data_IF_610496755066
#
_entry.id   IF_610496755066
#
_cell.length_a   1.000
_cell.length_b   1.000
_cell.length_c   1.000
_cell.angle_alpha   90.00
_cell.angle_beta   90.00
_cell.angle_gamma   90.00
#
_symmetry.space_group_name_H-M   'P 1'
#
loop_
_entity.id
_entity.type
_entity.pdbx_description
1 polymer ?
#
# COMPACT_ATOMS: atom_id res chain seq x y z
N UNK A 1 -37.76 -44.05 47.23
CA UNK A 1 -38.83 -43.25 46.98
C UNK A 1 -39.20 -42.25 47.44
N UNK A 2 -39.44 -40.79 47.11
CA UNK A 2 -39.86 -39.52 46.85
C UNK A 2 -38.88 -38.96 46.85
N UNK A 3 -37.97 -37.62 46.20
CA UNK A 3 -37.90 -36.55 46.19
C UNK A 3 -38.48 -35.90 46.78
N UNK A 4 -37.48 -34.58 47.59
CA UNK A 4 -38.19 -33.67 48.45
C UNK A 4 -37.21 -31.98 48.14
N UNK A 5 -37.76 -31.37 47.64
CA UNK A 5 -37.26 -30.10 47.34
C UNK A 5 -37.08 -29.35 48.11
N UNK A 6 -36.07 -28.68 48.87
CA UNK A 6 -36.35 -27.60 50.26
C UNK A 6 -35.78 -26.40 49.50
N UNK A 7 -36.88 -25.08 48.90
CA UNK A 7 -36.06 -24.31 48.79
C UNK A 7 -35.90 -23.12 50.36
N UNK A 8 -34.90 -23.47 50.32
CA UNK A 8 -34.09 -22.11 51.30
C UNK A 8 -34.68 -20.57 50.58
N UNK A 9 -35.79 -20.01 51.35
CA UNK A 9 -36.04 -18.88 51.25
C UNK A 9 -35.06 -17.74 51.74
N UNK A 10 -33.98 -16.72 51.04
CA UNK A 10 -33.54 -15.88 51.48
C UNK A 10 -34.05 -14.80 52.23
N UNK A 11 -33.89 -14.49 53.17
CA UNK A 11 -34.60 -13.48 53.85
C UNK A 11 -33.05 -12.68 54.13
N UNK A 12 -32.84 -11.64 53.28
CA UNK A 12 -31.62 -10.62 53.38
C UNK A 12 -32.11 -8.93 54.02
N UNK A 13 -31.99 -9.08 55.45
CA UNK A 13 -32.53 -8.13 56.78
C UNK A 13 -31.78 -6.48 55.99
N UNK A 14 -32.36 -5.63 55.71
CA UNK A 14 -32.18 -4.83 55.29
C UNK A 14 -32.57 -3.51 56.40
N UNK A 15 -30.93 -3.70 57.12
CA UNK A 15 -30.78 -2.57 58.16
C UNK A 15 -30.20 -1.22 57.48
N UNK A 16 -30.80 -0.35 57.25
CA UNK A 16 -30.79 1.01 56.66
C UNK A 16 -29.48 1.70 57.17
N UNK A 17 -28.64 1.76 55.90
CA UNK A 17 -27.84 2.88 56.21
C UNK A 17 -27.85 3.88 55.21
N UNK A 18 -28.69 5.42 55.69
CA UNK A 18 -29.35 6.28 54.88
C UNK A 18 -27.93 7.55 54.70
N UNK A 19 -27.33 6.37 53.81
CA UNK A 19 -26.44 7.85 53.41
C UNK A 19 -26.88 8.60 51.99
N UNK A 20 -26.88 9.79 52.27
CA UNK A 20 -27.60 10.10 51.14
C UNK A 20 -26.08 10.51 50.02
N UNK A 21 -26.78 10.21 48.95
CA UNK A 21 -25.24 10.51 47.99
C UNK A 21 -24.43 12.13 48.24
N UNK A 22 -23.41 11.95 48.33
CA UNK A 22 -22.70 13.56 48.45
C UNK A 22 -22.93 14.24 47.44
N UNK A 23 -23.85 15.33 47.68
CA UNK A 23 -24.30 16.60 46.72
C UNK A 23 -23.37 17.28 45.67
N UNK A 24 -23.50 16.81 44.68
CA UNK A 24 -22.71 17.21 43.77
C UNK A 24 -22.25 18.69 43.82
N UNK A 25 -20.64 19.15 43.91
CA UNK A 25 -20.43 20.96 44.42
C UNK A 25 -21.08 21.45 43.11
N UNK A 26 -21.77 21.98 43.40
CA UNK A 26 -22.36 23.07 42.56
C UNK A 26 -21.31 23.95 42.39
N UNK A 27 -20.61 23.88 41.16
CA UNK A 27 -19.65 24.75 40.63
C UNK A 27 -20.09 25.95 40.16
N UNK A 28 -19.81 27.28 41.23
CA UNK A 28 -20.49 28.54 40.41
C UNK A 28 -20.27 28.97 39.02
N UNK A 29 -20.86 28.62 38.40
CA UNK A 29 -21.11 29.02 37.11
C UNK A 29 -20.30 30.55 36.87
N UNK A 30 -19.00 30.73 36.45
CA UNK A 30 -18.35 31.71 36.71
C UNK A 30 -19.38 33.00 35.68
N UNK A 31 -20.03 34.25 36.41
CA UNK A 31 -20.42 35.18 35.96
C UNK A 31 -19.55 35.75 34.76
N UNK A 32 -20.52 35.22 33.10
CA UNK A 32 -19.67 35.69 31.82
C UNK A 32 -19.74 37.38 32.30
N UNK A 33 -18.59 37.80 31.46
CA UNK A 33 -18.71 39.35 31.50
C UNK A 33 -19.08 39.86 30.10
N UNK A 34 -19.89 40.66 29.89
CA UNK A 34 -20.54 41.30 28.81
C UNK A 34 -19.00 41.94 27.71
N UNK A 35 -18.89 42.34 27.04
CA UNK A 35 -18.24 42.92 25.86
C UNK A 35 -18.83 44.39 25.88
N UNK A 36 -18.03 45.75 25.67
CA UNK A 36 -18.52 46.90 25.20
C UNK A 36 -19.91 46.97 24.56
N UNK A 37 -20.30 46.30 23.76
CA UNK A 37 -21.40 45.94 22.88
C UNK A 37 -22.70 45.02 23.89
N UNK A 38 -22.29 44.70 24.77
CA UNK A 38 -23.44 44.09 25.68
C UNK A 38 -23.80 42.93 25.11
N UNK A 39 -22.11 42.18 24.51
CA UNK A 39 -22.47 40.00 24.31
C UNK A 39 -21.60 39.80 25.25
N UNK A 40 -22.00 38.63 25.80
CA UNK A 40 -21.65 37.51 25.92
C UNK A 40 -20.38 36.25 25.23
N UNK A 41 -19.41 36.44 25.22
CA UNK A 41 -18.38 35.52 24.15
C UNK A 41 -18.46 33.56 24.17
N UNK A 42 -19.07 33.22 23.35
CA UNK A 42 -18.83 31.91 23.52
C UNK A 42 -17.85 31.54 22.74
N UNK A 43 -17.78 30.00 22.30
CA UNK A 43 -16.56 29.29 21.33
C UNK A 43 -16.98 29.76 19.99
N UNK A 44 -18.09 29.70 19.38
CA UNK A 44 -18.30 30.13 18.08
C UNK A 44 -19.47 30.97 18.01
N UNK A 45 -19.94 31.52 18.76
CA UNK A 45 -20.34 32.98 18.65
C UNK A 45 -20.64 33.74 19.83
N UNK A 46 -21.12 35.04 19.53
CA UNK A 46 -21.16 36.24 20.64
C UNK A 46 -23.27 36.23 20.73
N UNK A 47 -23.29 35.83 22.24
CA UNK A 47 -24.70 36.73 22.31
C UNK A 47 -25.29 37.93 23.52
N UNK A 48 -26.09 38.41 23.42
CA UNK A 48 -26.61 39.92 23.65
C UNK A 48 -28.59 39.47 24.13
N UNK A 49 -28.37 38.83 25.12
CA UNK A 49 -29.98 37.91 25.85
C UNK A 49 -30.06 37.85 27.09
N UNK A 50 -30.81 37.26 27.33
CA UNK A 50 -31.48 36.31 29.02
C UNK A 50 -30.36 35.07 29.23
N UNK A 51 -29.50 35.18 30.31
CA UNK A 51 -28.63 34.20 30.97
C UNK A 51 -29.51 33.35 32.02
N UNK A 52 -29.59 31.85 31.76
CA UNK A 52 -30.33 31.20 33.27
C UNK A 52 -28.81 30.38 33.21
N UNK A 53 -28.41 30.76 34.40
CA UNK A 53 -27.23 29.61 34.89
C UNK A 53 -25.85 29.78 34.41
N UNK A 54 -25.83 30.83 33.41
CA UNK A 54 -24.28 30.81 32.61
C UNK A 54 -24.54 30.84 31.35
N UNK A 55 -25.79 30.21 31.05
CA UNK A 55 -25.83 29.65 29.89
C UNK A 55 -26.79 30.90 28.84
N UNK A 56 -27.11 30.73 28.03
CA UNK A 56 -28.52 31.42 26.76
C UNK A 56 -29.39 30.41 26.82
N UNK A 57 -30.42 31.41 27.36
CA UNK A 57 -31.71 31.13 27.44
C UNK A 57 -33.22 31.95 27.09
N UNK A 58 -33.58 31.48 26.20
CA UNK A 58 -34.50 32.40 25.40
C UNK A 58 -34.17 33.03 23.88
N UNK A 59 -34.97 34.71 23.78
CA UNK A 59 -34.87 34.89 23.07
C UNK A 59 -33.40 36.66 23.18
N UNK A 60 -32.38 36.69 21.53
CA UNK A 60 -31.68 37.35 22.39
C UNK A 60 -30.93 37.87 20.70
N UNK A 61 -30.24 38.60 20.42
CA UNK A 61 -28.91 39.11 19.25
C UNK A 61 -27.41 38.12 19.47
N UNK A 62 -27.54 37.35 18.34
CA UNK A 62 -26.45 36.98 17.86
C UNK A 62 -25.64 37.40 17.17
N UNK A 63 -23.79 36.88 16.86
CA UNK A 63 -23.07 37.43 16.23
C UNK A 63 -21.84 36.53 15.77
N UNK A 64 -22.72 35.73 15.00
CA UNK A 64 -21.59 34.24 14.55
C UNK A 64 -21.36 33.84 13.28
N UNK A 65 -20.00 33.47 13.34
CA UNK A 65 -18.71 33.57 11.83
C UNK A 65 -19.41 32.17 10.93
N UNK A 66 -19.79 32.11 10.21
CA UNK A 66 -20.31 31.40 8.70
C UNK A 66 -19.26 31.55 7.80
N UNK A 67 -19.13 30.42 6.61
CA UNK A 67 -18.58 30.24 5.90
C UNK A 67 -19.79 31.06 4.43
N UNK A 68 -19.63 31.74 3.55
CA UNK A 68 -20.27 32.85 2.78
C UNK A 68 -19.91 31.92 1.24
N UNK A 69 -18.99 31.05 1.48
CA UNK A 69 -18.14 30.98 -0.08
C UNK A 69 -17.59 30.04 0.41
N UNK A 70 -16.86 29.23 -0.87
CA UNK A 70 -15.35 28.34 -0.25
C UNK A 70 -13.83 28.52 0.19
N UNK A 71 -13.98 29.98 -0.03
CA UNK A 71 -12.85 30.21 1.27
C UNK A 71 -13.43 31.79 1.68
N UNK A 72 -14.47 32.05 2.06
CA UNK A 72 -14.91 33.04 2.23
C UNK A 72 -15.90 33.20 3.99
N UNK A 73 -15.46 33.85 4.61
CA UNK A 73 -16.12 33.26 6.70
C UNK A 73 -16.54 35.05 6.94
N UNK A 74 -17.73 35.55 7.71
CA UNK A 74 -18.30 36.49 7.69
C UNK A 74 -19.00 36.33 9.24
N UNK A 75 -18.51 37.35 9.64
CA UNK A 75 -19.37 37.48 11.34
C UNK A 75 -21.09 38.13 11.20
N UNK A 76 -21.95 37.28 10.80
CA UNK A 76 -22.89 37.55 10.84
C UNK A 76 -24.34 38.13 11.94
N UNK A 77 -24.50 39.50 11.99
CA UNK A 77 -25.38 39.53 13.03
C UNK A 77 -26.70 39.34 12.69
N UNK A 78 -27.72 39.05 13.88
CA UNK A 78 -28.98 38.72 13.68
C UNK A 78 -29.73 38.59 14.95
N UNK A 79 -30.97 38.47 14.81
CA UNK A 79 -31.92 37.64 15.75
C UNK A 79 -31.46 36.11 16.33
N UNK A 80 -31.54 35.78 17.48
CA UNK A 80 -31.50 34.41 17.56
C UNK A 80 -32.35 33.79 18.75
N UNK A 81 -32.30 32.61 18.87
CA UNK A 81 -33.17 31.96 20.23
C UNK A 81 -32.73 30.73 20.58
N UNK A 82 -32.13 30.76 21.90
CA UNK A 82 -31.68 29.00 22.36
C UNK A 82 -33.04 28.73 23.57
N UNK A 83 -32.89 27.54 23.77
CA UNK A 83 -33.51 26.91 24.76
C UNK A 83 -31.96 25.70 25.78
N UNK A 84 -32.04 26.15 26.89
CA UNK A 84 -30.79 25.43 27.50
C UNK A 84 -29.55 25.49 27.06
N UNK A 85 -29.02 26.71 26.17
CA UNK A 85 -27.89 26.63 25.69
C UNK A 85 -28.00 26.12 24.82
N UNK A 86 -28.92 24.85 23.58
CA UNK A 86 -28.40 24.68 22.84
C UNK A 86 -29.32 26.05 21.94
N UNK A 87 -28.94 25.66 20.48
CA UNK A 87 -30.01 27.06 19.72
C UNK A 87 -30.42 27.23 18.83
N UNK A 88 -31.79 27.14 18.81
CA UNK A 88 -33.33 26.87 18.00
C UNK A 88 -33.77 27.52 17.42
N UNK A 89 -33.32 28.56 16.46
CA UNK A 89 -33.49 29.51 15.28
C UNK A 89 -33.77 29.07 14.43
N UNK A 90 -34.34 29.10 13.00
CA UNK A 90 -34.08 28.46 11.59
C UNK A 90 -33.12 28.44 11.20
N UNK A 91 -33.05 30.09 11.47
CA UNK A 91 -31.97 30.71 10.65
C UNK A 91 -30.83 30.48 10.81
N UNK A 92 -30.45 29.69 12.07
CA UNK A 92 -28.60 29.34 12.66
C UNK A 92 -28.79 28.13 11.28
N UNK A 93 -29.78 26.82 11.24
CA UNK A 93 -29.41 25.93 10.78
C UNK A 93 -29.66 26.29 9.33
N UNK A 94 -30.03 26.69 8.96
CA UNK A 94 -30.19 26.61 7.39
C UNK A 94 -28.34 27.51 6.58
N UNK A 95 -28.00 28.29 7.82
CA UNK A 95 -26.77 28.89 7.79
C UNK A 95 -25.80 28.14 7.74
N UNK A 96 -25.73 27.25 8.73
CA UNK A 96 -24.72 25.99 9.00
C UNK A 96 -25.20 25.30 8.02
N UNK A 97 -25.78 24.54 7.67
CA UNK A 97 -26.30 23.64 6.48
C UNK A 97 -25.55 24.74 5.35
N UNK A 98 -25.57 25.59 4.79
CA UNK A 98 -25.23 26.52 3.65
C UNK A 98 -23.67 26.32 3.89
N UNK A 99 -23.12 26.72 5.20
CA UNK A 99 -21.59 26.53 5.81
C UNK A 99 -20.86 25.11 5.94
N UNK A 100 -21.77 24.04 5.74
CA UNK A 100 -21.23 22.52 5.74
C UNK A 100 -21.14 22.09 3.89
N UNK A 101 -22.46 23.29 3.47
CA UNK A 101 -22.09 22.64 2.05
C UNK A 101 -20.73 23.03 1.13
N UNK A 102 -20.17 24.80 1.63
CA UNK A 102 -19.60 24.93 1.53
C UNK A 102 -17.90 24.39 1.68
N UNK A 103 -17.90 23.90 2.66
CA UNK A 103 -16.98 23.13 3.56
C UNK A 103 -16.73 21.58 3.01
N UNK A 104 -17.97 20.97 2.40
CA UNK A 104 -18.07 19.47 1.65
C UNK A 104 -17.41 19.98 -0.10
N UNK A 105 -17.74 20.96 -0.44
CA UNK A 105 -17.28 21.38 -1.67
C UNK A 105 -16.06 22.05 -1.32
N UNK A 106 -15.47 22.39 -0.71
CA UNK A 106 -14.15 22.81 -0.70
C UNK A 106 -12.99 21.72 -0.48
N UNK A 107 -13.29 20.57 0.21
CA UNK A 107 -12.53 19.40 0.38
C UNK A 107 -12.90 18.46 -1.26
N UNK A 108 -14.10 18.84 -1.55
CA UNK A 108 -14.27 17.87 -2.85
C UNK A 108 -12.87 18.29 -4.26
N UNK A 109 -12.84 19.83 -4.41
CA UNK A 109 -11.89 20.70 -4.75
C UNK A 109 -10.61 20.22 -4.28
N UNK A 110 -9.99 20.19 -3.24
CA UNK A 110 -8.96 19.24 -2.75
C UNK A 110 -8.55 18.58 -3.51
N UNK A 111 -9.29 17.16 -3.15
CA UNK A 111 -9.54 15.85 -3.17
C UNK A 111 -9.43 15.59 -4.84
N UNK A 112 -9.95 16.92 -5.44
CA UNK A 112 -9.65 16.33 -6.87
C UNK A 112 -8.04 16.84 -7.04
N UNK A 113 -7.67 18.39 -7.06
CA UNK A 113 -6.38 18.79 -7.42
C UNK A 113 -5.76 17.60 -6.66
N UNK A 114 -5.56 16.78 -5.36
CA UNK A 114 -4.65 15.59 -4.95
C UNK A 114 -4.88 14.83 -5.85
N UNK A 115 -5.80 14.21 -6.67
CA UNK A 115 -5.78 13.20 -7.97
C UNK A 115 -5.17 13.14 -8.45
N UNK A 116 -5.56 14.79 -9.39
CA UNK A 116 -4.92 15.26 -10.85
C UNK A 116 -3.28 15.70 -10.35
N UNK A 117 -2.42 15.54 -9.26
CA UNK A 117 -1.36 15.66 -9.37
C UNK A 117 -0.85 13.91 -8.88
N UNK A 118 -1.35 13.46 -8.19
CA UNK A 118 -1.45 12.06 -8.15
C UNK A 118 -1.34 10.99 -9.90
N UNK A 119 -2.01 11.37 -10.50
CA UNK A 119 -2.12 11.03 -11.74
C UNK A 119 -1.14 11.53 -12.96
N UNK A 120 -0.32 12.66 -12.29
CA UNK A 120 0.14 13.44 -13.13
C UNK A 120 1.76 12.80 -13.00
N UNK A 121 1.87 12.12 -11.47
CA UNK A 121 3.40 11.95 -11.11
C UNK A 121 3.43 10.39 -11.45
N UNK A 122 1.91 9.58 -11.67
CA UNK A 122 1.72 8.27 -12.22
C UNK A 122 2.21 8.00 -13.23
N UNK A 123 2.21 8.68 -14.22
CA UNK A 123 1.87 9.24 -16.02
C UNK A 123 3.74 9.97 -16.04
N UNK A 124 4.05 10.37 -15.17
CA UNK A 124 5.65 10.63 -14.95
C UNK A 124 6.93 9.12 -14.63
N UNK A 125 6.00 8.81 -13.94
CA UNK A 125 7.05 7.50 -13.29
C UNK A 125 6.67 6.01 -14.30
N UNK A 126 5.45 6.16 -14.93
CA UNK A 126 5.32 5.24 -16.15
C UNK A 126 5.62 5.65 -17.71
N UNK A 127 6.48 6.90 -17.73
CA UNK A 127 7.40 7.47 -19.12
C UNK A 127 8.78 7.11 -18.51
N UNK A 128 8.85 7.29 -17.53
CA UNK A 128 10.20 7.00 -16.83
C UNK A 128 10.60 5.57 -16.66
N UNK A 129 9.82 4.38 -16.52
CA UNK A 129 9.48 3.45 -16.97
C UNK A 129 9.87 2.53 -18.14
N UNK A 130 9.14 3.19 -19.13
CA UNK A 130 9.57 3.66 -20.14
C UNK A 130 10.67 3.73 -21.28
N UNK A 131 10.74 4.96 -20.47
CA UNK A 131 12.75 5.10 -21.15
C UNK A 131 13.70 3.91 -20.64
N UNK A 132 13.61 3.76 -19.24
CA UNK A 132 14.44 2.56 -18.38
C UNK A 132 14.32 1.36 -19.53
N UNK A 133 12.89 1.15 -20.09
CA UNK A 133 13.02 -0.11 -20.59
C UNK A 133 13.61 -0.34 -22.23
N UNK A 134 13.22 0.80 -22.66
CA UNK A 134 14.23 1.71 -23.84
C UNK A 134 15.46 1.56 -23.77
N UNK A 135 16.03 2.06 -22.67
CA UNK A 135 17.57 1.97 -22.47
C UNK A 135 18.19 0.41 -22.46
N UNK A 136 17.60 -0.59 -21.55
CA UNK A 136 17.56 -1.98 -21.60
C UNK A 136 17.75 -2.55 -22.77
N UNK A 137 17.02 -2.42 -23.49
CA UNK A 137 16.43 -2.89 -25.06
C UNK A 137 17.76 -2.65 -26.13
N UNK A 138 18.12 -1.80 -25.91
CA UNK A 138 19.46 -1.16 -26.72
C UNK A 138 20.63 -1.73 -26.01
N UNK A 139 21.06 -1.55 -24.89
CA UNK A 139 22.15 -2.19 -24.42
C UNK A 139 22.10 -3.65 -24.70
N UNK A 140 21.03 -4.48 -24.36
CA UNK A 140 20.82 -5.87 -25.14
C UNK A 140 21.21 -5.95 -26.78
N UNK A 141 20.58 -5.43 -27.53
CA UNK A 141 21.03 -5.50 -28.83
C UNK A 141 22.84 -4.73 -29.00
N UNK A 142 23.13 -4.10 -28.06
CA UNK A 142 24.32 -3.82 -28.16
C UNK A 142 25.38 -4.91 -27.97
N UNK A 143 24.91 -5.68 -26.70
CA UNK A 143 25.27 -7.15 -25.83
C UNK A 143 25.43 -7.90 -27.22
N UNK A 144 24.28 -8.27 -27.78
CA UNK A 144 24.12 -8.88 -29.15
C UNK A 144 24.52 -8.58 -30.47
N UNK A 145 24.97 -7.41 -30.89
CA UNK A 145 25.76 -6.93 -31.98
C UNK A 145 27.14 -7.41 -31.60
N UNK A 146 27.69 -6.99 -30.13
CA UNK A 146 29.14 -7.78 -29.48
C UNK A 146 29.34 -9.19 -29.57
N UNK A 147 28.47 -9.59 -29.09
CA UNK A 147 28.74 -11.05 -29.50
C UNK A 147 28.67 -12.02 -30.91
N UNK A 148 27.45 -11.26 -31.71
CA UNK A 148 27.91 -11.92 -32.80
C UNK A 148 28.97 -11.62 -33.88
N UNK A 149 29.36 -10.56 -33.69
CA UNK A 149 30.99 -10.17 -33.91
C UNK A 149 32.20 -10.99 -33.32
N UNK A 150 31.91 -11.39 -32.20
CA UNK A 150 33.10 -11.82 -31.33
C UNK A 150 33.04 -13.45 -32.66
N UNK A 151 31.99 -13.52 -32.28
CA UNK A 151 31.21 -15.08 -33.73
C UNK A 151 31.73 -15.41 -35.08
N UNK A 152 31.59 -14.20 -35.46
CA UNK A 152 31.95 -13.77 -36.83
C UNK A 152 33.43 -13.97 -36.97
N UNK A 153 34.21 -13.02 -36.11
CA UNK A 153 35.55 -13.14 -35.87
C UNK A 153 36.73 -14.38 -35.89
N UNK A 154 35.59 -15.09 -34.93
CA UNK A 154 36.21 -16.74 -34.30
C UNK A 154 36.02 -17.73 -35.68
N UNK A 155 35.07 -17.89 -36.67
CA UNK A 155 35.01 -18.27 -37.78
C UNK A 155 36.02 -17.81 -39.30
N UNK A 156 36.51 -16.75 -39.26
CA UNK A 156 37.42 -16.22 -39.82
C UNK A 156 38.42 -16.43 -39.39
N UNK A 157 39.11 -16.60 -38.22
CA UNK A 157 40.50 -16.90 -37.90
C UNK A 157 40.50 -18.87 -37.60
N UNK A 158 39.71 -19.16 -37.48
CA UNK A 158 39.54 -20.51 -37.65
C UNK A 158 39.60 -21.11 -39.28
N UNK A 159 38.44 -20.53 -40.50
CA UNK A 159 39.05 -20.68 -41.60
C UNK A 159 40.94 -19.77 -42.42
N UNK A 160 40.93 -19.00 -41.25
CA UNK A 160 42.22 -18.83 -41.51
C UNK A 160 42.95 -20.05 -41.35
N UNK A 161 43.29 -20.20 -40.25
CA UNK A 161 44.27 -21.67 -39.65
C UNK A 161 43.59 -22.35 -40.24
N UNK A 162 42.52 -22.96 -40.87
CA UNK A 162 42.46 -24.31 -41.65
C UNK A 162 43.07 -24.01 -42.95
N UNK A 163 42.89 -23.19 -43.83
CA UNK A 163 43.51 -22.39 -44.91
C UNK A 163 45.54 -22.55 -44.91
N UNK A 164 46.22 -22.10 -43.99
CA UNK A 164 47.14 -22.34 -43.60
C UNK A 164 47.81 -23.86 -43.44
N UNK A 165 46.84 -24.72 -42.82
CA UNK A 165 46.96 -26.03 -42.91
C UNK A 165 47.17 -26.89 -43.58
N UNK A 166 46.02 -26.69 -44.56
CA UNK A 166 45.83 -27.18 -46.28
C UNK A 166 47.52 -26.53 -46.89
N UNK A 167 47.45 -25.28 -47.09
CA UNK A 167 49.05 -25.44 -47.31
C UNK A 167 50.05 -25.57 -46.75
N UNK A 168 50.23 -25.98 -45.54
CA UNK A 168 51.49 -27.15 -45.33
C UNK A 168 51.34 -28.29 -45.50
N UNK A 169 50.20 -28.91 -45.87
CA UNK A 169 50.16 -30.35 -46.00
C UNK A 169 49.68 -30.63 -47.54
N UNK A 170 50.53 -29.97 -48.41
CA UNK A 170 50.20 -29.58 -50.26
C UNK A 170 51.71 -30.07 -50.51
N UNK A 171 52.12 -30.80 -50.90
CA UNK A 171 53.41 -31.40 -51.88
C UNK A 171 53.88 -30.80 -53.26
N UNK A 172 54.16 -29.79 -53.42
CA UNK A 172 54.29 -29.06 -55.06
C UNK A 172 54.04 -29.83 -56.36
N UNK A 173 52.89 -30.10 -56.82
CA UNK A 173 52.78 -31.01 -57.82
C UNK A 173 52.53 -29.68 -58.90
N UNK A 174 53.78 -29.97 -59.84
CA UNK A 174 53.90 -29.53 -61.08
C UNK A 174 53.41 -29.98 -62.16
N UNK A 175 52.55 -29.66 -62.62
CA UNK A 175 51.17 -29.91 -63.89
C UNK A 175 50.80 -28.78 -64.67
N UNK A 176 50.85 -29.42 -65.85
CA UNK A 176 51.13 -27.96 -66.74
C UNK A 176 49.37 -27.86 -67.44
N UNK A 177 49.25 -26.31 -68.11
CA UNK A 177 48.37 -25.83 -68.91
C UNK A 177 47.46 -26.90 -69.86
N UNK A 178 46.17 -26.51 -69.72
CA UNK A 178 45.27 -26.77 -70.85
C UNK A 178 43.51 -26.06 -70.78
N UNK A 179 43.60 -25.42 -71.60
CA UNK A 179 42.54 -24.47 -71.50
C UNK A 179 40.81 -25.28 -71.96
N UNK A 180 39.74 -24.73 -71.00
CA UNK A 180 38.45 -25.00 -71.57
C UNK A 180 37.65 -23.79 -71.78
N UNK A 181 37.11 -23.00 -72.27
CA UNK A 181 36.22 -21.98 -72.65
C UNK A 181 34.68 -22.57 -72.72
N UNK A 182 33.53 -22.06 -72.04
CA UNK A 182 32.41 -22.02 -72.45
C UNK A 182 31.51 -21.14 -70.92
N UNK A 183 30.82 -20.23 -71.00
CA UNK A 183 30.41 -19.35 -71.77
C UNK A 183 28.49 -19.67 -71.81
N UNK A 184 27.83 -19.02 -71.88
CA UNK A 184 26.45 -18.70 -71.85
C UNK A 184 25.81 -19.44 -70.65
N UNK A 185 24.51 -19.58 -70.20
CA UNK A 185 23.80 -18.30 -70.50
C UNK A 185 22.47 -18.18 -69.44
N UNK A 186 22.23 -17.07 -68.86
CA UNK A 186 21.06 -16.96 -68.05
C UNK A 186 19.93 -16.81 -68.53
N UNK A 187 18.60 -17.87 -68.17
CA UNK A 187 17.23 -17.33 -68.31
C UNK A 187 16.43 -17.51 -66.74
N UNK A 188 16.14 -16.44 -66.26
CA UNK A 188 14.64 -16.62 -65.13
C UNK A 188 13.60 -17.47 -64.91
N UNK A 189 13.69 -17.65 -63.51
CA UNK A 189 12.40 -17.25 -62.77
C UNK A 189 11.33 -18.66 -63.00
N UNK A 190 11.23 -19.73 -61.81
CA UNK A 190 9.65 -20.12 -61.36
C UNK A 190 10.19 -19.97 -59.85
N UNK A 191 9.64 -19.46 -58.56
CA UNK A 191 9.17 -20.42 -57.48
C UNK A 191 8.08 -20.87 -57.55
N UNK A 192 7.14 -22.02 -56.77
CA UNK A 192 7.78 -21.87 -55.13
C UNK A 192 8.23 -23.42 -55.12
N UNK A 193 8.68 -23.27 -53.54
CA UNK A 193 8.88 -24.56 -52.24
C UNK A 193 7.86 -24.68 -51.49
N UNK A 194 7.77 -25.72 -50.61
CA UNK A 194 9.18 -26.70 -50.51
C UNK A 194 8.43 -28.54 -50.49
N UNK A 195 9.65 -29.12 -50.38
CA UNK A 195 9.03 -30.47 -50.17
C UNK A 195 10.44 -30.81 -49.52
N UNK A 196 10.68 -32.38 -48.60
CA UNK A 196 11.61 -32.91 -47.98
C UNK A 196 12.72 -33.53 -48.57
N UNK A 197 13.94 -33.81 -47.64
CA UNK A 197 14.93 -35.15 -47.61
C UNK A 197 16.19 -34.65 -48.28
N UNK A 198 17.17 -34.88 -47.91
CA UNK A 198 17.72 -35.69 -46.29
C UNK A 198 18.99 -34.94 -46.03
N UNK A 199 19.49 -35.51 -44.59
CA UNK A 199 19.83 -36.40 -44.09
C UNK A 199 20.87 -35.78 -42.96
N UNK A 200 21.08 -37.00 -41.81
CA UNK A 200 22.10 -37.43 -40.66
C UNK A 200 22.29 -36.33 -39.55
N UNK A 201 22.83 -36.48 -38.56
CA UNK A 201 23.07 -37.49 -37.43
C UNK A 201 23.37 -36.58 -35.77
N UNK A 202 23.77 -37.70 -35.15
CA UNK A 202 23.18 -38.85 -34.94
C UNK A 202 21.96 -39.15 -33.59
N UNK A 203 22.60 -39.30 -32.09
CA UNK A 203 23.47 -39.89 -31.24
C UNK A 203 22.62 -40.80 -30.17
N UNK A 204 22.94 -42.05 -29.59
CA UNK A 204 22.75 -42.52 -28.61
C UNK A 204 21.44 -42.62 -27.81
N UNK A 205 21.12 -43.55 -27.11
CA UNK A 205 21.45 -45.08 -26.99
C UNK A 205 20.61 -46.15 -26.24
N UNK A 206 21.10 -47.43 -26.15
CA UNK A 206 20.82 -48.79 -25.95
C UNK A 206 19.56 -48.68 -25.14
N UNK A 207 18.69 -49.79 -25.36
CA UNK A 207 18.99 -51.28 -24.85
C UNK A 207 17.68 -52.26 -24.80
N UNK A 208 18.46 -53.37 -25.82
CA UNK A 208 18.65 -54.93 -25.05
C UNK A 208 16.93 -55.83 -24.87
N UNK A 209 17.02 -56.95 -25.42
CA UNK A 209 16.41 -57.98 -25.60
C UNK A 209 15.08 -58.26 -26.36
N UNK A 210 15.09 -59.46 -27.24
CA UNK A 210 15.16 -60.82 -26.84
C UNK A 210 14.00 -61.57 -26.17
N UNK A 211 13.35 -62.19 -26.96
CA UNK A 211 13.43 -63.45 -28.05
C UNK A 211 11.71 -63.87 -28.48
N UNK A 212 11.35 -64.48 -29.55
CA UNK A 212 11.72 -65.44 -29.77
C UNK A 212 10.90 -65.87 -31.24
N UNK A 213 11.60 -66.54 -32.36
CA UNK A 213 11.79 -67.85 -32.61
C UNK A 213 10.85 -68.96 -32.71
N UNK A 214 10.28 -69.72 -34.42
CA UNK A 214 10.26 -71.08 -34.57
C UNK A 214 10.15 -71.69 -35.75
N UNK A 215 10.58 -72.26 -36.95
CA UNK A 215 10.52 -72.47 -38.00
C UNK A 215 9.63 -73.70 -37.30
N UNK A 216 8.57 -74.76 -38.26
CA UNK A 216 9.21 -75.01 -39.64
C UNK A 216 7.81 -75.81 -40.68
N UNK A 217 7.66 -75.97 -41.94
CA UNK A 217 7.69 -77.33 -42.89
C UNK A 217 6.41 -77.98 -42.29
N UNK A 218 5.31 -78.50 -43.49
CA UNK A 218 5.67 -79.24 -44.49
C UNK A 218 4.40 -79.32 -45.13
N UNK A 219 4.77 -79.57 -46.90
CA UNK A 219 3.78 -80.18 -48.13
C UNK A 219 3.06 -81.16 -47.39
N UNK A 220 1.64 -81.19 -48.19
CA UNK A 220 0.84 -82.47 -48.86
C UNK A 220 0.32 -82.63 -49.95
N UNK A 221 -0.14 -82.95 -51.01
CA UNK A 221 -0.25 -83.10 -52.61
C UNK A 221 -2.04 -83.00 -52.48
N UNK A 222 -2.07 -82.94 -53.60
CA UNK A 222 -3.73 -83.31 -54.43
C UNK A 222 -4.63 -84.01 -54.12
N UNK A 223 -5.87 -82.59 -54.22
CA UNK A 223 -7.02 -83.02 -55.24
C UNK A 223 -8.25 -82.24 -54.85
N UNK A 224 -8.70 -81.47 -55.98
CA UNK A 224 -9.88 -81.66 -56.47
C UNK A 224 -9.84 -80.59 -57.85
N UNK A 225 -10.95 -80.77 -58.47
CA UNK A 225 -10.86 -80.62 -59.82
C UNK A 225 -12.43 -80.19 -60.13
N UNK A 226 -12.71 -78.80 -61.11
CA UNK A 226 -13.60 -77.93 -61.10
C UNK A 226 -14.23 -77.36 -59.72
N UNK A 227 -15.05 -75.87 -60.46
CA UNK A 227 -15.27 -75.11 -59.41
C UNK A 227 -13.90 -73.69 -58.92
N UNK A 228 -13.66 -72.94 -59.21
CA UNK A 228 -14.46 -71.52 -59.04
C UNK A 228 -14.08 -70.46 -60.15
N UNK A 229 -15.02 -70.49 -61.09
CA UNK A 229 -14.53 -69.08 -62.10
C UNK A 229 -14.92 -67.81 -61.76
N UNK A 230 -15.28 -67.67 -60.25
CA UNK A 230 -15.70 -66.49 -59.75
C UNK A 230 -14.69 -65.79 -58.58
N UNK A 231 -13.35 -65.64 -58.64
CA UNK A 231 -13.08 -65.55 -57.34
C UNK A 231 -11.72 -64.64 -58.04
N UNK A 232 -11.94 -63.76 -58.56
CA UNK A 232 -10.88 -62.36 -59.24
C UNK A 232 -11.58 -61.33 -59.61
N UNK A 233 -13.01 -61.26 -58.81
CA UNK A 233 -14.04 -59.88 -58.22
C UNK A 233 -13.41 -59.70 -57.04
N UNK A 234 -13.71 -60.74 -56.08
CA UNK A 234 -13.96 -60.01 -54.53
C UNK A 234 -12.76 -60.00 -54.20
N UNK A 235 -11.49 -60.71 -54.46
CA UNK A 235 -10.78 -60.28 -53.84
C UNK A 235 -10.07 -58.89 -54.33
N UNK A 236 -10.39 -58.03 -55.59
CA UNK A 236 -9.99 -56.82 -55.40
C UNK A 236 -11.26 -55.84 -54.90
N UNK A 237 -12.42 -56.71 -54.34
CA UNK A 237 -12.77 -55.57 -53.22
C UNK A 237 -12.54 -55.30 -52.43
N UNK A 238 -12.08 -56.46 -51.29
CA UNK A 238 -11.92 -56.50 -50.12
C UNK A 238 -10.57 -56.07 -49.49
N UNK A 239 -9.33 -55.77 -50.51
CA UNK A 239 -8.60 -54.85 -49.89
C UNK A 239 -8.47 -53.36 -50.14
N UNK A 240 -9.60 -53.04 -51.01
CA UNK A 240 -9.82 -51.52 -51.03
C UNK A 240 -10.51 -51.28 -49.60
N UNK A 241 -11.30 -52.29 -49.28
CA UNK A 241 -11.95 -51.98 -47.84
C UNK A 241 -11.13 -52.10 -46.85
N UNK A 242 -10.14 -52.69 -46.43
CA UNK A 242 -9.11 -52.56 -45.28
C UNK A 242 -8.02 -51.65 -45.59
N UNK A 243 -7.54 -51.30 -46.38
CA UNK A 243 -7.33 -49.93 -46.75
C UNK A 243 -7.99 -48.65 -46.80
N UNK A 244 -9.11 -48.59 -46.87
CA UNK A 244 -9.99 -47.18 -46.47
C UNK A 244 -10.28 -47.17 -44.80
N UNK A 245 -10.07 -48.29 -44.12
CA UNK A 245 -10.86 -48.81 -42.49
C UNK A 245 -9.23 -48.80 -41.90
N UNK A 246 -7.78 -48.51 -42.26
CA UNK A 246 -6.76 -48.20 -41.83
C UNK A 246 -6.64 -46.91 -42.16
N UNK A 247 -7.03 -46.20 -43.07
CA UNK A 247 -6.59 -44.36 -43.33
C UNK A 247 -7.80 -43.87 -42.45
N UNK A 248 -9.25 -44.61 -42.24
CA UNK A 248 -9.97 -44.01 -40.95
C UNK A 248 -9.22 -43.81 -39.61
N UNK A 249 -8.95 -45.01 -39.71
CA UNK A 249 -7.97 -45.32 -37.82
C UNK A 249 -7.13 -44.09 -37.97
N UNK A 250 -6.03 -44.07 -39.18
CA UNK A 250 -4.86 -43.29 -39.13
C UNK A 250 -5.41 -41.55 -38.52
N UNK A 251 -6.32 -41.18 -39.28
CA UNK A 251 -6.90 -40.17 -39.32
C UNK A 251 -7.47 -39.75 -37.99
N UNK A 252 -8.16 -40.64 -37.56
CA UNK A 252 -8.70 -40.14 -35.86
C UNK A 252 -7.68 -40.65 -34.79
N UNK A 253 -6.80 -41.41 -35.29
CA UNK A 253 -5.79 -41.19 -34.08
C UNK A 253 -4.20 -39.79 -34.13
N UNK A 254 -4.09 -39.19 -35.30
CA UNK A 254 -3.91 -37.98 -35.36
C UNK A 254 -4.80 -36.83 -34.90
N UNK A 255 -5.88 -37.01 -35.17
CA UNK A 255 -6.93 -36.14 -34.34
C UNK A 255 -7.57 -36.33 -33.10
N UNK A 256 -7.20 -37.31 -32.63
CA UNK A 256 -6.47 -37.43 -30.96
C UNK A 256 -5.35 -36.68 -29.99
N UNK A 257 -3.97 -36.94 -31.42
CA UNK A 257 -3.13 -36.60 -30.93
C UNK A 257 -2.87 -34.81 -30.74
N UNK A 258 -3.56 -34.47 -31.92
CA UNK A 258 -3.80 -32.53 -32.02
C UNK A 258 -4.72 -32.49 -30.57
N UNK A 259 -5.56 -32.72 -30.78
CA UNK A 259 -6.43 -32.38 -29.50
C UNK A 259 -5.77 -32.86 -27.97
N UNK A 260 -4.69 -34.14 -28.10
CA UNK A 260 -3.70 -33.38 -26.69
C UNK A 260 -2.89 -32.53 -27.27
N UNK A 261 -1.98 -32.62 -27.67
CA UNK A 261 -0.99 -31.35 -27.68
C UNK A 261 -1.90 -30.20 -27.54
N UNK A 262 -2.71 -29.72 -28.22
CA UNK A 262 -4.10 -28.62 -27.92
C UNK A 262 -4.33 -28.46 -26.36
N UNK A 263 -4.65 -29.12 -25.67
CA UNK A 263 -5.33 -29.06 -24.82
C UNK A 263 -4.08 -29.14 -23.54
N UNK A 264 -2.57 -30.50 -23.88
CA UNK A 264 -1.47 -29.83 -22.98
C UNK A 264 -0.92 -28.12 -23.21
N UNK A 265 -0.87 -27.82 -24.37
CA UNK A 265 -0.79 -26.49 -24.69
C UNK A 265 -0.96 -25.14 -24.14
N UNK A 266 -2.81 -25.22 -24.05
CA UNK A 266 -3.58 -24.28 -23.12
C UNK A 266 -3.81 -24.96 -21.65
N UNK A 267 -3.23 -26.09 -21.21
CA UNK A 267 -2.58 -26.15 -19.57
C UNK A 267 -1.41 -25.25 -19.38
N UNK A 268 -0.60 -25.72 -19.83
CA UNK A 268 0.74 -24.79 -19.69
C UNK A 268 0.69 -23.44 -19.76
N UNK A 269 -0.34 -22.66 -20.86
CA UNK A 269 -0.49 -21.49 -20.83
C UNK A 269 -1.43 -20.41 -19.46
N UNK A 270 -2.49 -21.50 -19.02
CA UNK A 270 -2.80 -21.53 -18.32
C UNK A 270 -2.33 -21.40 -16.70
N UNK A 271 -1.45 -22.58 -16.70
CA UNK A 271 -0.53 -22.50 -15.61
C UNK A 271 0.63 -21.31 -15.60
N UNK A 272 1.27 -20.99 -16.15
CA UNK A 272 2.11 -19.92 -16.72
C UNK A 272 0.90 -17.97 -16.26
N UNK A 273 -0.10 -18.27 -16.82
CA UNK A 273 -1.12 -17.14 -16.28
C UNK A 273 -1.16 -16.99 -15.34
N UNK A 274 -1.27 -18.20 -14.16
CA UNK A 274 -1.53 -18.03 -12.76
C UNK A 274 -0.50 -17.52 -12.24
N UNK A 275 0.80 -18.36 -12.41
CA UNK A 275 2.33 -18.42 -11.46
C UNK A 275 2.72 -16.21 -11.58
N UNK A 276 2.06 -15.85 -12.79
CA UNK A 276 2.88 -14.16 -13.41
C UNK A 276 1.84 -13.73 -12.83
N UNK A 277 -0.05 -13.96 -11.72
CA UNK A 277 -0.71 -13.26 -11.57
C UNK A 277 -0.40 -13.61 -10.36
N UNK A 278 0.16 -14.19 -9.77
CA UNK A 278 0.91 -14.64 -8.42
C UNK A 278 2.08 -13.62 -7.98
N UNK A 279 3.19 -13.85 -9.00
CA UNK A 279 4.40 -12.63 -8.42
C UNK A 279 3.88 -11.44 -8.79
N UNK A 280 2.78 -10.90 -9.87
CA UNK A 280 2.59 -9.68 -9.79
C UNK A 280 2.05 -9.40 -8.48
N UNK A 281 0.85 -10.18 -7.77
CA UNK A 281 0.10 -10.29 -6.68
C UNK A 281 1.17 -9.77 -5.29
N UNK A 282 2.68 -10.64 -5.38
CA UNK A 282 2.81 -10.99 -4.47
C UNK A 282 4.58 -9.66 -4.31
N UNK A 283 4.50 -9.15 -5.47
CA UNK A 283 5.17 -7.95 -5.63
C UNK A 283 4.54 -6.77 -5.38
N UNK A 284 3.02 -6.67 -5.47
CA UNK A 284 2.08 -5.14 -5.16
C UNK A 284 2.71 -5.10 -3.86
N UNK A 285 2.00 -6.66 -2.65
CA UNK A 285 2.10 -6.72 -1.81
C UNK A 285 3.81 -6.40 -1.11
N UNK A 286 4.38 -6.82 -1.46
CA UNK A 286 5.83 -6.42 -0.85
C UNK A 286 5.92 -4.61 -0.97
N UNK A 287 5.79 -4.09 -1.62
CA UNK A 287 6.11 -2.58 -2.49
C UNK A 287 5.08 -1.71 -1.94
N UNK A 288 4.02 -2.49 -1.25
CA UNK A 288 2.84 -1.80 -0.30
C UNK A 288 3.06 -1.75 1.42
N UNK A 289 3.53 -2.80 1.50
CA UNK A 289 4.42 -2.71 2.69
C UNK A 289 5.54 -2.27 3.12
N UNK A 290 6.31 -2.03 2.05
CA UNK A 290 7.57 -1.28 2.05
C UNK A 290 7.30 0.27 2.16
N UNK A 291 6.46 0.62 1.47
CA UNK A 291 5.77 2.22 1.45
C UNK A 291 5.22 2.34 2.77
N UNK A 292 3.79 1.51 3.21
CA UNK A 292 3.97 1.83 4.70
C UNK A 292 4.80 1.56 5.89
N UNK A 293 5.77 0.88 5.49
CA UNK A 293 7.09 1.23 6.52
C UNK A 293 8.02 2.10 6.30
N UNK A 294 7.69 2.63 5.37
CA UNK A 294 8.86 3.93 5.29
C UNK A 294 8.33 5.18 6.03
N UNK A 295 6.68 5.31 5.26
CA UNK A 295 5.65 6.40 6.15
C UNK A 295 5.74 5.94 7.41
N UNK A 296 5.49 5.31 7.98
CA UNK A 296 5.70 5.07 9.93
C UNK A 296 7.25 5.60 10.29
N UNK A 297 7.82 4.99 9.59
CA UNK A 297 9.34 5.88 9.92
C UNK A 297 9.57 7.20 9.78
N UNK A 298 8.94 7.64 8.78
CA UNK A 298 8.60 9.22 8.40
C UNK A 298 8.12 10.15 9.49
N UNK A 299 6.66 9.50 9.92
CA UNK A 299 6.09 9.54 11.00
C UNK A 299 6.57 9.84 12.46
N UNK A 300 6.92 8.92 12.50
CA UNK A 300 7.27 9.04 14.06
C UNK A 300 9.32 9.26 13.74
N UNK A 301 9.73 9.82 12.46
CA UNK A 301 10.72 10.73 12.85
C UNK A 301 10.41 12.38 12.80
N UNK A 302 9.16 12.40 12.60
CA UNK A 302 8.49 13.62 12.22
C UNK A 302 7.47 14.36 14.23
N UNK A 303 7.40 13.16 14.38
CA UNK A 303 6.54 12.90 15.88
C UNK A 303 7.72 13.57 16.80
N UNK A 304 9.13 12.73 16.57
CA UNK A 304 10.71 12.81 17.50
C UNK A 304 11.09 14.24 17.24
N UNK A 305 11.27 14.57 15.89
CA UNK A 305 11.51 15.66 15.87
C UNK A 305 11.23 16.67 16.40
N UNK A 306 9.60 16.85 16.47
CA UNK A 306 8.85 17.98 17.17
C UNK A 306 9.04 17.95 18.47
N UNK A 307 9.07 16.46 19.49
CA UNK A 307 8.76 16.31 20.74
C UNK A 307 10.12 16.79 21.71
N UNK A 308 11.47 16.76 20.67
CA UNK A 308 12.91 17.75 20.91
C UNK A 308 13.19 19.01 20.52
N UNK A 309 12.12 19.57 19.40
CA UNK A 309 11.75 21.04 19.30
C UNK A 309 11.16 21.26 20.67
N UNK A 310 9.97 21.01 21.05
CA UNK A 310 9.17 21.48 21.81
C UNK A 310 10.10 21.48 23.24
N UNK A 311 10.75 20.51 23.93
CA UNK A 311 11.57 20.13 24.85
C UNK A 311 12.99 21.16 24.94
N UNK A 312 13.14 21.18 23.49
CA UNK A 312 14.36 22.57 23.65
C UNK A 312 14.01 24.03 23.53
N UNK A 313 12.57 23.71 23.60
CA UNK A 313 12.04 25.51 23.01
C UNK A 313 11.34 25.96 24.06
N UNK A 314 10.67 24.88 24.93
CA UNK A 314 9.43 25.53 25.88
C UNK A 314 10.41 25.86 27.32
N UNK A 315 10.28 26.55 27.86
CA UNK A 315 10.45 27.26 28.80
C UNK A 315 9.66 27.56 29.86
N UNK A 316 9.13 26.81 30.94
CA UNK A 316 9.19 27.03 32.14
C UNK A 316 8.98 28.08 33.20
N UNK A 317 8.34 28.57 33.85
CA UNK A 317 8.29 29.29 35.46
C UNK A 317 7.73 29.15 36.11
N UNK A 318 7.79 29.01 37.89
CA UNK A 318 7.12 28.95 38.85
C UNK A 318 6.06 30.07 38.72
N UNK A 319 5.08 29.99 39.47
CA UNK A 319 4.07 31.43 39.38
C UNK A 319 3.39 30.49 40.72
N UNK A 320 3.21 31.13 42.04
CA UNK A 320 2.11 31.01 42.49
C UNK A 320 1.17 31.63 42.40
N UNK A 321 0.02 30.81 42.71
CA UNK A 321 -1.18 30.67 42.33
C UNK A 321 -2.24 30.11 43.86
N UNK A 322 -3.33 30.84 44.06
CA UNK A 322 -4.05 30.20 44.99
C UNK A 322 -3.86 29.50 46.29
N UNK A 323 -2.41 29.94 46.67
CA UNK A 323 -1.30 29.36 47.63
C UNK A 323 -0.57 28.66 47.37
N UNK A 324 -0.62 27.91 46.40
CA UNK A 324 0.30 27.09 45.99
C UNK A 324 1.39 27.49 45.02
N UNK A 325 2.05 26.69 44.43
CA UNK A 325 3.04 26.78 43.41
C UNK A 325 2.92 25.82 42.30
N UNK A 326 3.28 26.15 41.14
CA UNK A 326 2.96 25.34 39.80
C UNK A 326 3.66 26.04 38.93
N UNK A 327 4.30 25.10 38.49
CA UNK A 327 5.09 25.10 36.63
C UNK A 327 4.11 25.71 35.68
N UNK A 328 4.50 26.79 35.07
CA UNK A 328 3.69 27.20 33.74
C UNK A 328 4.59 27.37 32.79
N UNK A 329 4.41 27.56 31.18
CA UNK A 329 5.23 27.89 30.26
C UNK A 329 4.24 28.54 28.81
N UNK A 330 4.76 28.64 28.16
CA UNK A 330 4.00 28.94 26.45
C UNK A 330 4.98 28.03 25.78
N UNK A 331 4.24 27.34 24.60
CA UNK A 331 4.74 27.03 23.12
C UNK A 331 5.38 27.85 22.69
N UNK A 332 6.49 28.20 22.06
CA UNK A 332 6.90 29.04 20.94
C UNK A 332 5.50 29.22 19.80
N UNK A 333 5.50 30.78 19.71
CA UNK A 333 4.75 30.72 18.12
C UNK A 333 5.82 30.46 17.54
N UNK A 334 4.71 29.49 16.31
CA UNK A 334 5.07 28.70 15.31
C UNK A 334 5.46 27.26 15.42
N UNK A 335 5.66 26.64 16.57
CA UNK A 335 5.75 25.19 17.30
C UNK A 335 4.55 24.77 17.34
N UNK A 336 3.38 25.34 18.00
CA UNK A 336 2.23 25.09 17.91
C UNK A 336 2.17 23.51 18.59
N UNK A 337 0.71 23.16 18.07
CA UNK A 337 0.43 21.58 18.41
C UNK A 337 0.55 20.82 16.82
N UNK A 338 1.42 19.61 16.99
CA UNK A 338 1.75 18.90 15.50
C UNK A 338 0.65 18.03 15.25
N UNK A 339 0.48 17.69 14.22
CA UNK A 339 -1.00 16.73 13.14
C UNK A 339 -0.43 15.44 14.15
N UNK A 340 0.76 15.51 14.54
CA UNK A 340 0.88 13.83 15.03
C UNK A 340 0.88 13.75 16.54
N UNK A 341 0.59 14.52 17.54
CA UNK A 341 0.60 14.73 18.90
C UNK A 341 -0.68 15.56 19.45
N UNK A 342 -1.44 14.99 19.84
CA UNK A 342 -3.00 15.32 20.38
C UNK A 342 -2.89 16.35 21.74
N UNK A 343 -1.44 15.74 22.22
CA UNK A 343 -0.95 16.71 24.01
C UNK A 343 -0.03 16.24 23.66
N UNK A 344 1.03 16.67 24.87
CA UNK A 344 2.26 16.34 25.56
C UNK A 344 2.00 16.51 27.18
N UNK A 345 3.19 15.33 27.59
CA UNK A 345 3.11 15.58 29.36
C UNK A 345 4.68 15.94 29.24
N UNK A 346 5.08 17.45 30.22
CA UNK A 346 5.87 17.80 30.23
C UNK A 346 6.68 17.44 31.57
N UNK A 347 8.12 16.52 31.25
CA UNK A 347 8.48 16.29 32.57
C UNK A 347 9.39 17.37 33.34
N UNK A 348 9.27 17.98 34.39
CA UNK A 348 9.99 18.86 34.62
C UNK A 348 11.01 19.29 35.91
N UNK A 349 12.12 19.58 36.45
CA UNK A 349 12.29 19.86 37.27
C UNK A 349 12.85 21.57 37.91
N UNK A 350 11.77 21.92 39.09
CA UNK A 350 11.85 22.81 40.21
C UNK A 350 12.89 22.60 41.10
N UNK A 351 13.52 23.96 41.76
CA UNK A 351 14.82 23.96 41.97
C UNK A 351 14.96 25.72 42.77
N UNK A 352 15.39 25.46 44.00
CA UNK A 352 15.72 26.67 44.70
C UNK A 352 17.70 26.90 44.71
N UNK A 353 17.45 28.37 44.51
CA UNK A 353 18.91 28.96 44.80
C UNK A 353 20.00 28.41 46.23
N UNK A 354 18.63 27.99 47.38
CA UNK A 354 19.55 27.78 48.76
C UNK A 354 19.60 26.64 48.83
N UNK A 355 19.73 25.55 47.60
CA UNK A 355 18.93 23.84 47.95
C UNK A 355 17.65 23.44 47.78
N UNK A 356 17.36 22.11 47.48
CA UNK A 356 16.27 21.19 47.02
C UNK A 356 15.85 21.55 45.57
N UNK A 357 15.47 20.36 45.57
CA UNK A 357 14.91 19.89 44.37
C UNK A 357 13.53 19.00 43.58
N UNK A 358 12.80 19.31 42.99
CA UNK A 358 11.16 18.67 42.99
C UNK A 358 11.25 18.49 41.12
N UNK A 359 11.25 16.96 41.09
CA UNK A 359 10.95 16.56 40.00
C UNK A 359 9.53 16.49 39.80
N UNK A 360 8.42 16.67 38.82
CA UNK A 360 6.92 17.15 38.38
C UNK A 360 6.78 16.76 36.67
N UNK A 361 5.79 16.66 36.95
CA UNK A 361 4.95 16.12 35.15
C UNK A 361 3.79 16.85 34.78
N UNK A 362 3.70 18.52 34.30
CA UNK A 362 2.68 18.80 33.60
C UNK A 362 2.03 17.61 32.47
N UNK A 363 0.98 17.12 32.61
CA UNK A 363 0.23 16.20 31.79
C UNK A 363 -0.76 17.06 31.15
N UNK A 364 -1.25 16.51 29.90
CA UNK A 364 -2.22 17.61 29.24
C UNK A 364 -1.65 18.87 28.58
N UNK A 365 -0.27 19.42 28.99
CA UNK A 365 0.31 20.72 28.55
C UNK A 365 -0.50 21.23 27.74
N UNK A 366 -1.35 22.52 27.75
CA UNK A 366 -1.94 23.09 26.61
C UNK A 366 -0.72 24.17 26.28
N UNK A 367 -0.32 24.54 27.42
CA UNK A 367 0.41 25.69 27.16
C UNK A 367 0.81 27.21 26.34
N UNK A 368 -0.99 27.55 27.15
CA UNK A 368 -1.30 28.56 26.33
C UNK A 368 -0.88 29.85 27.15
N UNK A 369 -0.96 30.13 28.29
CA UNK A 369 -0.51 31.03 29.24
C UNK A 369 0.48 30.87 30.40
N UNK A 370 1.07 32.12 30.92
CA UNK A 370 2.36 32.03 31.49
C UNK A 370 1.63 32.05 33.19
N UNK A 371 0.39 31.99 33.94
CA UNK A 371 -0.16 32.46 34.49
C UNK A 371 -1.25 32.05 35.11
N UNK A 372 -2.19 32.41 36.32
CA UNK A 372 -2.94 31.65 37.17
C UNK A 372 -4.48 31.12 36.88
N UNK A 373 -4.56 31.48 35.38
CA UNK A 373 -5.99 31.55 34.58
C UNK A 373 -5.35 31.06 33.41
N UNK A 374 -5.91 30.00 32.95
CA UNK A 374 -6.30 29.37 31.19
C UNK A 374 -4.93 28.94 30.82
N UNK A 375 -3.47 28.95 31.63
CA UNK A 375 -2.25 28.14 31.60
C UNK A 375 -2.45 27.07 32.26
N UNK A 376 -1.47 26.03 32.50
CA UNK A 376 -1.12 24.74 32.77
C UNK A 376 -1.66 24.49 34.34
N UNK A 377 -2.23 25.65 35.13
CA UNK A 377 -2.17 25.63 36.22
C UNK A 377 -3.13 24.47 37.25
N UNK A 378 -3.19 23.40 36.56
CA UNK A 378 -4.15 22.39 37.08
C UNK A 378 -3.85 21.45 38.29
N UNK A 379 -4.21 21.54 39.47
CA UNK A 379 -3.45 20.98 40.54
C UNK A 379 -3.16 19.06 40.52
N UNK A 380 -4.79 18.91 39.42
CA UNK A 380 -5.15 17.44 39.16
C UNK A 380 -3.84 16.98 38.15
N UNK A 381 -3.33 18.08 37.55
CA UNK A 381 -2.65 17.50 36.25
C UNK A 381 -1.35 17.34 36.40
N UNK A 382 -0.57 17.37 37.85
CA UNK A 382 0.85 17.38 38.28
C UNK A 382 1.57 18.89 38.02
N UNK A 383 1.65 19.74 37.69
CA UNK A 383 1.83 21.21 37.45
C UNK A 383 2.30 21.79 38.86
N UNK A 384 1.29 21.24 40.05
CA UNK A 384 1.84 21.51 41.26
C UNK A 384 2.95 21.32 42.07
N UNK A 385 4.08 22.37 42.40
CA UNK A 385 5.14 21.70 42.86
C UNK A 385 5.17 22.07 44.61
N UNK A 386 4.96 21.59 45.23
CA UNK A 386 4.25 21.10 46.79
C UNK A 386 5.49 21.84 47.39
N UNK A 387 4.71 23.47 48.10
CA UNK A 387 5.45 24.38 48.77
C UNK A 387 6.16 23.49 50.25
N UNK A 388 5.73 21.96 50.46
CA UNK A 388 7.00 21.81 51.89
C UNK A 388 8.08 20.93 50.96
N UNK A 389 8.28 21.24 49.93
CA UNK A 389 9.46 20.23 49.40
C UNK A 389 10.41 21.53 48.88
N UNK A 390 10.14 22.91 48.36
CA UNK A 390 10.90 23.67 48.16
C UNK A 390 10.70 25.12 48.86
N UNK A 391 11.49 25.48 49.75
CA UNK A 391 11.77 26.68 50.54
C UNK A 391 11.72 27.79 49.98
N UNK A 392 12.04 28.06 49.23
CA UNK A 392 12.23 29.35 48.72
C UNK A 392 10.37 29.87 47.98
N UNK A 393 10.09 30.96 47.80
CA UNK A 393 8.85 31.52 46.74
C UNK A 393 9.03 31.41 45.18
N UNK A 394 7.86 30.82 44.31
CA UNK A 394 8.02 30.82 43.12
C UNK A 394 8.59 32.14 42.31
N UNK A 395 8.89 33.06 43.01
CA UNK A 395 9.30 33.69 41.87
C UNK A 395 11.14 33.51 41.96
N UNK A 396 11.56 33.19 42.77
CA UNK A 396 13.41 32.87 43.24
C UNK A 396 13.19 31.23 42.03
N UNK A 397 12.37 30.58 42.30
CA UNK A 397 12.61 28.94 41.73
C UNK A 397 12.43 29.05 40.07
N UNK A 398 14.04 28.57 39.59
CA UNK A 398 14.34 27.76 38.24
C UNK A 398 13.77 26.64 38.36
N UNK A 399 13.02 26.64 36.58
CA UNK A 399 11.92 25.31 36.22
C UNK A 399 13.04 24.86 34.91
N UNK A 400 13.41 23.80 35.14
CA UNK A 400 14.36 23.28 33.87
C UNK A 400 12.94 21.95 33.42
N UNK A 401 12.74 22.23 31.82
CA UNK A 401 12.22 21.09 30.89
C UNK A 401 13.35 20.18 30.93
N UNK A 402 13.12 18.85 31.74
CA UNK A 402 13.75 17.77 31.85
C UNK A 402 13.50 16.42 30.57
N UNK A 403 12.15 16.31 30.28
CA UNK A 403 11.49 15.34 28.98
C UNK A 403 10.37 15.81 28.74
N UNK A 404 10.07 15.74 27.28
CA UNK A 404 8.88 15.79 26.55
C UNK A 404 8.10 14.69 26.02
N UNK A 405 7.20 14.58 26.34
CA UNK A 405 6.00 12.62 26.04
C UNK A 405 5.14 13.53 25.49
N UNK A 406 4.44 12.55 24.30
CA UNK A 406 3.33 12.64 23.99
C UNK A 406 2.29 12.68 25.06
N UNK A 407 1.18 12.70 25.49
CA UNK A 407 -0.01 12.12 25.73
C UNK A 407 -0.13 11.07 25.28
N UNK A 408 -1.18 10.06 26.42
CA UNK A 408 -1.75 8.40 25.85
C UNK A 408 -2.66 8.39 25.10
#
# INVERSE_FOLDING_TARGET
>A
MQQNLIVISLFVLFTGCTTTPPGIPAFPLQEKKKDDDGYYKYSTFWFNGKLKNGVPDGKGQCRTKYMTGVYTTEWLKGACEFRLGERIDRLDQNRSEASMAFTNQKRAKELKEEREKQDEYERAEAEERRERARSRAAAEQQLAASITGMNQQMIQDYQRMSGMVQKASTPPVRSYSSTSVTRSSASSTTKPSPAKNSSSSTTTASNTRSSNSKQSTTLNNDQNVKKTTQSKLDKTQALKSDDVQKQKLQEQAEKKHQQQVAAEEKQRELQLAKEKREADRKAEKERKEREQLAQKQREEQEKNNYLMNVKNSLRLKAVSCYGNNFAVGQIPKGLGFSKHVSGINVHYQASCPGGGRYNGVSRNFIGMTTGCFGGDTNPNEGAEIPKDVLTCEAKDMTVEVTDVRPTR
#
